data_IF_805129785881
#
_entry.id   IF_805129785881
#
_cell.length_a   1.000
_cell.length_b   1.000
_cell.length_c   1.000
_cell.angle_alpha   90.00
_cell.angle_beta   90.00
_cell.angle_gamma   90.00
#
_symmetry.space_group_name_H-M   'P 1'
#
loop_
_entity.id
_entity.type
_entity.pdbx_description
1 polymer ?
#
# COMPACT_ATOMS: atom_id res chain seq x y z
N UNK A 1 -3.58 -4.74 14.31
CA UNK A 1 -2.90 -5.32 13.59
C UNK A 1 -2.34 -5.11 13.62
N UNK A 2 -1.30 -5.02 13.61
CA UNK A 2 -0.55 -5.42 13.57
C UNK A 2 -0.10 -5.81 12.65
N UNK A 3 0.20 -5.69 12.16
CA UNK A 3 1.33 -6.58 11.46
C UNK A 3 1.96 -5.54 10.58
N UNK A 4 1.29 -4.55 10.48
CA UNK A 4 2.07 -3.26 9.52
C UNK A 4 2.77 -2.66 10.27
N UNK A 5 2.93 -2.28 11.78
CA UNK A 5 3.49 -1.57 11.96
C UNK A 5 5.10 -1.45 12.03
N UNK A 6 5.61 -1.05 12.00
CA UNK A 6 6.82 -0.99 11.85
C UNK A 6 7.32 -1.96 11.23
N UNK A 7 7.11 -3.10 11.19
CA UNK A 7 7.74 -4.17 10.12
C UNK A 7 7.40 -3.84 9.22
N UNK A 8 6.44 -3.18 8.43
CA UNK A 8 6.84 -3.30 6.93
C UNK A 8 7.44 -2.48 6.27
N UNK A 9 8.52 -1.89 6.60
CA UNK A 9 9.58 -1.42 6.49
C UNK A 9 10.46 -2.17 6.90
N UNK A 10 10.75 -2.49 7.47
CA UNK A 10 11.95 -2.52 8.57
C UNK A 10 12.24 -4.21 8.13
N UNK A 11 11.72 -4.96 8.16
CA UNK A 11 11.87 -6.59 8.12
C UNK A 11 11.50 -6.77 6.31
N UNK A 12 10.23 -6.27 5.97
CA UNK A 12 9.95 -7.15 5.36
C UNK A 12 10.81 -7.00 3.70
N UNK A 13 11.09 -6.03 3.20
CA UNK A 13 12.02 -6.26 2.38
C UNK A 13 13.61 -6.09 2.84
N UNK A 14 14.19 -6.90 2.47
CA UNK A 14 15.25 -7.38 2.75
C UNK A 14 15.81 -7.13 1.89
N UNK A 15 17.45 -7.15 2.21
CA UNK A 15 17.85 -7.61 1.93
C UNK A 15 18.43 -7.77 0.58
N UNK A 16 19.01 -7.42 -0.24
CA UNK A 16 19.36 -7.49 -1.56
C UNK A 16 18.25 -7.01 -2.49
N UNK A 17 17.04 -6.64 -1.68
CA UNK A 17 16.00 -6.80 -3.12
C UNK A 17 15.68 -5.27 -3.05
N UNK A 18 14.98 -4.53 -4.57
CA UNK A 18 15.20 -3.32 -4.82
C UNK A 18 13.71 -3.13 -4.34
N UNK A 19 13.06 -1.88 -3.62
CA UNK A 19 11.67 -1.70 -3.50
C UNK A 19 11.48 -1.12 -4.80
N UNK A 20 10.35 -1.99 -5.41
CA UNK A 20 9.90 -1.56 -6.81
C UNK A 20 8.46 -1.44 -7.11
N UNK A 21 8.00 -1.06 -8.65
CA UNK A 21 6.86 -0.67 -8.47
C UNK A 21 5.71 -1.65 -8.05
N UNK A 22 6.42 -2.75 -8.33
CA UNK A 22 5.28 -3.76 -7.50
C UNK A 22 5.05 -4.24 -6.22
N UNK A 23 6.01 -3.45 -5.35
CA UNK A 23 6.07 -3.65 -3.78
C UNK A 23 5.53 -2.45 -3.51
N UNK A 24 5.45 -1.64 -4.29
CA UNK A 24 4.60 -0.25 -4.23
C UNK A 24 3.31 -0.71 -4.21
N UNK A 25 2.68 -1.12 -5.37
CA UNK A 25 1.38 -1.61 -5.37
C UNK A 25 0.81 -2.03 -4.26
N UNK A 26 1.94 -2.97 -3.68
CA UNK A 26 0.73 -4.28 -3.04
C UNK A 26 1.03 -3.69 -1.39
N UNK A 27 1.87 -2.98 -1.08
CA UNK A 27 1.98 -2.04 0.19
C UNK A 27 0.68 -0.93 0.13
N UNK A 28 0.27 -0.46 -1.02
CA UNK A 28 -0.88 0.72 -0.91
C UNK A 28 -2.11 -0.44 -0.99
N UNK A 29 -2.64 -1.74 -1.61
CA UNK A 29 -3.14 -2.80 -1.76
C UNK A 29 -3.59 -2.49 0.05
N UNK A 30 -2.09 -3.20 0.77
CA UNK A 30 -2.25 -3.74 2.08
C UNK A 30 -3.02 -2.63 2.94
N UNK A 31 -2.51 -1.19 2.37
CA UNK A 31 -3.12 0.34 3.64
C UNK A 31 -4.86 -0.05 3.41
N UNK A 32 -5.00 -0.20 1.91
CA UNK A 32 -6.48 -0.16 1.24
C UNK A 32 -7.30 -1.00 2.44
N UNK A 33 -6.56 -2.08 2.29
CA UNK A 33 -7.22 -3.33 3.13
C UNK A 33 -7.50 -3.39 3.90
N UNK A 34 -6.85 -2.00 4.90
CA UNK A 34 -7.37 -1.35 6.23
C UNK A 34 -8.50 -1.17 6.19
N UNK A 35 -8.36 0.31 5.69
CA UNK A 35 -9.95 0.96 5.33
C UNK A 35 -9.44 1.85 4.14
N UNK A 36 -10.87 2.48 3.23
CA UNK A 36 -10.65 2.99 2.40
C UNK A 36 -9.75 4.15 2.75
N UNK A 37 -8.87 4.60 1.39
CA UNK A 37 -8.08 6.35 1.77
C UNK A 37 -8.05 7.15 0.51
N UNK A 38 -7.93 8.10 0.88
CA UNK A 38 -7.63 9.12 -0.34
C UNK A 38 -5.79 9.11 -0.72
N UNK A 39 -5.52 9.42 -1.81
CA UNK A 39 -4.21 9.66 -2.21
C UNK A 39 -3.12 10.18 -0.99
N UNK A 40 -3.68 11.07 -0.64
CA UNK A 40 -2.73 11.82 0.31
C UNK A 40 -2.36 11.15 1.34
N UNK A 41 -3.31 10.66 2.16
CA UNK A 41 -3.58 9.89 3.57
C UNK A 41 -2.39 8.87 2.81
N UNK A 42 -2.68 8.55 1.58
CA UNK A 42 -1.30 7.53 1.52
C UNK A 42 0.04 7.80 1.93
N UNK A 43 0.29 8.74 1.16
CA UNK A 43 1.43 9.40 1.46
C UNK A 43 1.67 9.78 2.81
N UNK A 44 1.05 10.17 3.67
CA UNK A 44 1.04 10.16 5.15
C UNK A 44 1.19 9.22 5.88
N UNK A 45 0.75 7.95 5.57
CA UNK A 45 0.77 6.71 5.90
C UNK A 45 2.38 6.19 5.78
N UNK A 46 2.65 6.26 4.33
CA UNK A 46 3.72 5.61 4.20
C UNK A 46 4.68 6.07 5.34
N UNK A 47 4.88 7.19 4.99
CA UNK A 47 5.87 8.85 6.14
C UNK A 47 5.78 8.27 7.68
N UNK A 48 4.30 8.21 7.87
CA UNK A 48 4.24 7.56 9.35
C UNK A 48 5.06 6.44 9.23
N UNK A 49 4.40 5.53 8.94
CA UNK A 49 4.98 4.15 9.28
C UNK A 49 5.91 3.59 9.05
N UNK A 50 6.86 4.59 8.09
CA UNK A 50 8.16 4.22 7.74
C UNK A 50 9.06 5.06 9.15
N UNK A 51 8.64 5.88 9.73
CA UNK A 51 9.33 6.92 10.23
C UNK A 51 10.22 8.10 9.27
N UNK A 52 9.53 8.11 8.33
CA UNK A 52 10.47 9.28 7.15
C UNK A 52 11.35 8.71 6.54
N UNK A 53 11.63 7.45 6.42
CA UNK A 53 12.17 7.15 5.70
C UNK A 53 11.94 7.22 4.44
N UNK A 54 10.50 6.89 4.24
CA UNK A 54 10.24 7.15 2.88
C UNK A 54 9.43 7.59 2.58
N UNK A 55 9.19 8.76 2.02
CA UNK A 55 7.84 9.47 1.40
C UNK A 55 7.76 9.66 0.00
N UNK A 56 6.71 8.73 -0.27
CA UNK A 56 6.37 8.63 -1.72
C UNK A 56 5.67 10.12 -2.54
N UNK A 57 6.25 10.83 -3.57
CA UNK A 57 5.75 11.78 -4.03
C UNK A 57 4.78 11.37 -4.67
N UNK A 58 3.49 12.59 -4.55
CA UNK A 58 2.58 12.17 -5.62
C UNK A 58 2.60 11.79 -6.88
N UNK A 59 4.13 12.24 -7.99
CA UNK A 59 3.80 11.90 -9.23
C UNK A 59 4.65 10.08 -9.12
N UNK A 60 4.62 9.49 -7.84
CA UNK A 60 4.81 8.10 -7.40
C UNK A 60 3.58 7.48 -7.30
N UNK A 61 3.09 7.88 -6.41
CA UNK A 61 1.58 7.48 -5.79
C UNK A 61 0.36 7.50 -6.62
N UNK A 62 -0.01 8.71 -7.34
CA UNK A 62 -0.89 8.61 -8.03
C UNK A 62 -0.63 7.36 -9.34
N UNK A 63 0.06 7.94 -10.13
CA UNK A 63 0.65 6.20 -11.10
C UNK A 63 0.27 4.96 -10.59
N UNK A 64 0.54 5.00 -9.24
CA UNK A 64 0.30 3.35 -9.03
C UNK A 64 -1.06 3.18 -8.48
N UNK A 65 -1.92 4.23 -8.24
CA UNK A 65 -3.37 4.30 -7.96
C UNK A 65 -4.39 4.37 -9.23
N UNK A 66 -3.86 4.94 -9.89
CA UNK A 66 -4.53 4.59 -11.03
C UNK A 66 -4.05 3.13 -12.10
N UNK A 67 -2.79 2.78 -11.89
CA UNK A 67 -2.92 1.47 -12.20
C UNK A 67 -3.41 0.25 -11.79
N UNK A 68 -3.84 0.45 -10.44
CA UNK A 68 -4.80 -0.38 -9.32
C UNK A 68 -6.02 -0.39 -9.92
N UNK A 69 -6.51 0.62 -9.78
CA UNK A 69 -7.84 1.39 -10.34
C UNK A 69 -7.93 0.83 -11.91
N UNK A 70 -7.34 0.94 -13.27
CA UNK A 70 -7.27 0.83 -14.41
C UNK A 70 -7.67 -1.22 -14.65
N UNK A 71 -6.52 -1.58 -13.68
CA UNK A 71 -6.35 -3.38 -13.28
C UNK A 71 -7.49 -4.20 -12.52
N UNK A 72 -8.29 -3.20 -12.36
CA UNK A 72 -9.25 -3.71 -11.36
C UNK A 72 -9.26 -4.13 -9.45
N UNK A 73 -8.00 -3.75 -9.31
CA UNK A 73 -7.58 -3.91 -8.13
C UNK A 73 -7.87 -3.09 -6.81
N UNK A 74 -8.04 -1.71 -7.13
CA UNK A 74 -8.37 -0.81 -6.55
C UNK A 74 -9.98 0.18 -6.85
N UNK A 75 -10.59 0.68 -6.50
CA UNK A 75 -11.97 1.34 -6.75
C UNK A 75 -12.03 2.72 -6.25
N UNK A 76 -12.33 3.34 -7.36
CA UNK A 76 -12.28 4.91 -6.79
C UNK A 76 -14.04 5.78 -6.75
N UNK A 77 -14.06 6.39 -5.73
CA UNK A 77 -15.40 6.78 -5.44
C UNK A 77 -15.02 8.31 -5.19
N UNK A 78 -15.75 8.78 -6.15
CA UNK A 78 -15.23 10.59 -6.16
C UNK A 78 -16.53 11.50 -5.20
N UNK A 79 -15.67 12.42 -4.57
CA UNK A 79 -16.01 12.87 -2.99
C UNK A 79 -16.09 14.58 -3.38
N UNK A 80 -16.81 15.32 -4.28
CA UNK A 80 -16.30 16.55 -4.87
C UNK A 80 -14.90 16.14 -5.66
N UNK A 81 -13.85 17.16 -5.02
CA UNK A 81 -12.63 17.30 -5.83
C UNK A 81 -11.81 15.66 -5.09
N UNK A 82 -11.96 15.00 -4.57
CA UNK A 82 -11.34 14.35 -3.84
C UNK A 82 -11.75 13.10 -4.12
N UNK A 83 -10.74 11.64 -4.05
CA UNK A 83 -10.94 10.52 -4.78
C UNK A 83 -10.30 9.30 -3.82
N UNK A 84 -11.68 9.21 -3.17
CA UNK A 84 -11.60 7.67 -2.36
C UNK A 84 -11.14 6.65 -2.86
N UNK A 85 -10.19 5.99 -2.55
CA UNK A 85 -9.65 4.54 -2.99
C UNK A 85 -10.29 3.38 -2.20
N UNK A 86 -10.63 2.62 -2.26
CA UNK A 86 -10.60 1.53 -1.89
C UNK A 86 -10.22 0.21 -2.45
N UNK A 87 -10.25 -0.87 -1.64
CA UNK A 87 -9.73 -2.38 -2.37
C UNK A 87 -10.76 -3.35 -2.95
N UNK A 88 -10.48 -4.26 -3.68
CA UNK A 88 -11.85 -4.65 -4.30
C UNK A 88 -11.27 -6.09 -4.13
N UNK A 89 -12.20 -7.03 -4.07
CA UNK A 89 -11.79 -8.36 -4.11
C UNK A 89 -10.81 -8.93 -4.98
N UNK A 90 -9.97 -8.45 -5.52
CA UNK A 90 -9.40 -8.90 -6.66
C UNK A 90 -8.04 -8.22 -5.84
N UNK A 91 -7.74 -6.98 -5.49
CA UNK A 91 -6.53 -6.47 -4.65
C UNK A 91 -6.64 -7.25 -3.59
N UNK A 92 -7.40 -7.62 -2.81
CA UNK A 92 -7.84 -8.33 -1.32
C UNK A 92 -7.01 -9.51 -1.75
N UNK A 93 -7.24 -10.11 -2.59
CA UNK A 93 -6.49 -11.22 -2.89
C UNK A 93 -5.13 -11.30 -3.05
N UNK A 94 -4.57 -10.44 -3.87
CA UNK A 94 -3.16 -9.87 -4.23
C UNK A 94 -2.40 -10.02 -2.83
N UNK A 95 -3.16 -8.92 -1.42
CA UNK A 95 -2.70 -9.00 -0.36
C UNK A 95 -2.69 -10.09 0.06
N UNK A 96 -3.57 -11.19 0.08
CA UNK A 96 -3.53 -12.26 0.94
C UNK A 96 -2.53 -13.24 0.17
N UNK A 97 -2.14 -13.18 -1.36
CA UNK A 97 -1.40 -14.29 -1.54
C UNK A 97 0.32 -13.94 -1.50
N UNK A 98 0.10 -12.77 -0.97
CA UNK A 98 1.06 -12.37 -0.22
C UNK A 98 1.89 -11.46 1.15
N UNK A 99 1.20 -12.18 1.82
CA UNK A 99 0.89 -12.02 3.14
C UNK A 99 2.74 -12.01 4.02
N UNK A 100 3.61 -12.72 3.44
CA UNK A 100 4.94 -12.96 3.32
C UNK A 100 5.58 -11.57 3.23
N UNK A 101 5.05 -11.13 2.42
CA UNK A 101 5.76 -9.48 2.15
C UNK A 101 5.28 -8.51 2.78
N UNK A 102 4.18 -9.04 3.53
CA UNK A 102 3.21 -7.38 3.38
C UNK A 102 3.33 -7.11 4.73
N UNK A 103 3.23 -8.38 5.67
CA UNK A 103 3.15 -8.91 7.14
C UNK A 103 4.30 -9.35 7.51
N UNK A 104 5.06 -8.36 8.29
CA UNK A 104 6.48 -9.62 8.87
C UNK A 104 5.85 -10.54 9.33
N UNK A 105 6.09 -11.32 9.19
CA UNK A 105 6.34 -12.66 9.43
C UNK A 105 6.05 -13.44 10.51
N UNK A 106 5.58 -12.49 11.61
CA UNK A 106 5.91 -12.65 12.36
C UNK A 106 6.20 -13.71 12.81
N UNK A 107 5.74 -14.54 12.25
CA UNK A 107 6.00 -15.28 13.41
C UNK A 107 6.41 -16.08 13.31
N UNK A 108 6.30 -16.09 13.28
CA UNK A 108 6.39 -17.12 13.13
C UNK A 108 6.74 -17.64 13.11
#
# INVERSE_FOLDING_TARGET
MRGFKGGMFGGGFRTGRKFDAADLQLIILAMLSEQPRHGYELIKTFEERSGGFYVPSPGVIYPALTYLEETGQAEVEASGTKKLYRITESGQKRVDDNRDLVEAPAVG
#
